data_IF_854459995568
#
_entry.id   IF_854459995568
#
_cell.length_a   1.000
_cell.length_b   1.000
_cell.length_c   1.000
_cell.angle_alpha   90.00
_cell.angle_beta   90.00
_cell.angle_gamma   90.00
#
_symmetry.space_group_name_H-M   'P 1'
#
loop_
_entity.id
_entity.type
_entity.pdbx_description
1 polymer ?
#
# COMPACT_ATOMS: atom_id res chain seq x y z
N UNK A 1 -7.24 -0.94 -26.91
CA UNK A 1 -6.09 -1.81 -27.23
C UNK A 1 -4.98 -1.68 -25.59
N UNK A 2 -4.07 -2.51 -25.77
CA UNK A 2 -3.40 -3.03 -24.65
C UNK A 2 -2.04 -2.53 -24.56
N UNK A 3 -0.93 -1.95 -23.70
CA UNK A 3 0.23 -2.05 -23.55
C UNK A 3 0.47 -2.79 -22.63
N UNK A 4 1.66 -3.57 -23.12
CA UNK A 4 2.19 -4.95 -21.46
C UNK A 4 3.66 -4.48 -21.95
N UNK A 5 4.35 -4.39 -20.92
CA UNK A 5 6.15 -4.52 -20.33
C UNK A 5 6.33 -5.39 -19.76
N UNK A 6 7.17 -6.04 -20.18
CA UNK A 6 7.33 -7.43 -19.55
C UNK A 6 9.71 -7.01 -18.99
N UNK A 7 9.58 -7.36 -17.46
CA UNK A 7 10.52 -7.53 -16.94
C UNK A 7 11.55 -5.65 -16.90
N UNK A 8 10.59 -5.03 -16.98
CA UNK A 8 11.38 -3.60 -17.40
C UNK A 8 12.10 -3.53 -16.04
N UNK A 9 13.46 -2.42 -15.55
CA UNK A 9 14.01 -1.92 -14.87
C UNK A 9 13.31 -0.73 -14.55
N UNK A 10 12.65 -0.01 -13.42
CA UNK A 10 12.15 0.98 -13.20
C UNK A 10 12.39 1.60 -12.45
N UNK A 11 12.97 2.70 -11.90
CA UNK A 11 13.32 4.17 -11.37
C UNK A 11 12.40 4.89 -10.90
N UNK A 12 11.93 4.76 -9.59
CA UNK A 12 11.17 5.63 -8.73
C UNK A 12 11.64 6.54 -8.09
N UNK A 13 11.58 8.18 -8.13
CA UNK A 13 12.35 9.09 -7.02
C UNK A 13 10.86 9.23 -6.76
N UNK A 14 10.97 9.65 -5.49
CA UNK A 14 10.28 10.83 -4.82
C UNK A 14 11.02 12.09 -4.15
N UNK A 15 11.20 13.29 -4.99
CA UNK A 15 12.04 14.47 -4.59
C UNK A 15 11.43 14.87 -3.35
N UNK A 16 12.58 15.67 -3.07
CA UNK A 16 11.77 16.37 -1.88
C UNK A 16 10.75 17.56 -1.52
N UNK A 17 10.42 17.86 -2.58
CA UNK A 17 9.08 18.91 -2.94
C UNK A 17 8.04 17.73 -3.15
N UNK A 18 7.86 16.49 -2.54
CA UNK A 18 6.81 15.18 -2.85
C UNK A 18 6.51 14.99 -4.65
N UNK A 19 7.13 16.12 -5.05
CA UNK A 19 7.07 15.42 -6.76
C UNK A 19 7.66 14.01 -6.69
N UNK A 20 7.16 13.37 -7.55
CA UNK A 20 7.39 11.83 -8.30
C UNK A 20 7.93 11.83 -9.83
N UNK A 21 9.10 11.18 -9.65
CA UNK A 21 9.97 11.01 -10.98
C UNK A 21 9.83 9.64 -11.33
N UNK A 22 9.68 9.16 -12.67
CA UNK A 22 9.53 7.97 -12.98
C UNK A 22 10.11 7.63 -14.16
N UNK A 23 11.10 6.36 -14.14
CA UNK A 23 12.14 6.82 -14.94
C UNK A 23 12.61 4.33 -15.57
N UNK A 24 12.88 4.70 -16.73
CA UNK A 24 13.47 2.88 -17.36
C UNK A 24 14.50 2.88 -17.60
N UNK A 25 15.03 1.86 -17.05
CA UNK A 25 16.08 1.26 -17.43
C UNK A 25 17.63 1.57 -16.74
N UNK A 26 18.98 1.39 -16.97
CA UNK A 26 20.43 1.26 -16.00
C UNK A 26 20.48 2.77 -15.37
N UNK A 27 21.02 3.15 -14.50
CA UNK A 27 21.72 4.57 -13.89
C UNK A 27 22.73 4.55 -14.69
N UNK A 28 23.14 5.51 -15.33
CA UNK A 28 24.14 6.58 -15.90
C UNK A 28 23.91 7.54 -15.71
N UNK A 29 24.59 8.91 -15.24
CA UNK A 29 24.38 10.34 -15.24
C UNK A 29 23.77 11.41 -16.22
N UNK A 30 24.28 10.54 -17.53
CA UNK A 30 23.41 10.92 -18.52
C UNK A 30 21.58 10.83 -18.78
N UNK A 31 21.25 9.75 -18.12
CA UNK A 31 19.45 9.45 -18.00
C UNK A 31 18.99 10.05 -17.04
N UNK A 32 19.44 10.84 -16.20
CA UNK A 32 18.99 12.24 -15.17
C UNK A 32 17.63 13.05 -15.80
N UNK A 33 18.39 13.50 -17.12
CA UNK A 33 17.45 14.28 -17.86
C UNK A 33 16.26 13.55 -18.59
N UNK A 34 16.65 12.08 -18.73
CA UNK A 34 15.42 11.35 -19.34
C UNK A 34 14.66 11.02 -18.69
N UNK A 35 14.62 11.06 -17.24
CA UNK A 35 13.83 10.78 -16.20
C UNK A 35 12.85 11.24 -16.13
N UNK A 36 12.56 12.74 -16.24
CA UNK A 36 11.55 13.74 -16.29
C UNK A 36 10.81 13.73 -17.61
N UNK A 37 11.06 13.65 -18.96
CA UNK A 37 10.73 13.07 -20.33
C UNK A 37 9.93 11.53 -19.76
N UNK A 38 10.47 10.68 -19.00
CA UNK A 38 9.98 9.63 -19.34
C UNK A 38 8.69 9.51 -18.28
N UNK A 39 8.82 10.44 -16.94
CA UNK A 39 7.47 11.15 -16.30
C UNK A 39 6.79 11.42 -17.19
N UNK A 40 6.80 12.35 -18.02
CA UNK A 40 5.61 12.70 -18.76
C UNK A 40 4.67 11.41 -19.35
N UNK A 41 5.56 10.57 -20.08
CA UNK A 41 5.39 9.45 -20.92
C UNK A 41 4.44 8.71 -19.93
N UNK A 42 4.72 8.30 -18.54
CA UNK A 42 3.97 7.64 -18.03
C UNK A 42 2.95 8.42 -17.49
N UNK A 43 2.87 8.75 -17.28
CA UNK A 43 1.63 10.13 -16.57
C UNK A 43 1.08 10.39 -18.14
N UNK A 44 1.28 10.61 -19.19
CA UNK A 44 0.47 10.54 -20.12
C UNK A 44 -0.50 9.41 -20.57
N UNK A 45 0.47 7.94 -20.19
CA UNK A 45 -0.24 6.61 -20.52
C UNK A 45 -1.05 6.19 -19.67
N UNK A 46 -1.16 6.55 -18.38
CA UNK A 46 -2.43 6.71 -17.39
C UNK A 46 -3.59 7.41 -17.40
N UNK A 47 -2.92 9.08 -18.15
CA UNK A 47 -4.36 9.97 -18.62
C UNK A 47 -5.14 9.12 -19.69
N UNK A 48 -4.52 8.62 -20.76
CA UNK A 48 -5.49 7.72 -21.78
C UNK A 48 -6.42 6.26 -21.09
N UNK A 49 -5.76 6.00 -20.38
CA UNK A 49 -6.81 4.77 -19.56
C UNK A 49 -7.82 5.05 -18.53
N UNK A 50 -7.17 6.22 -17.36
CA UNK A 50 -7.99 6.99 -16.82
C UNK A 50 -9.24 7.52 -17.47
N UNK A 51 -9.33 7.98 -18.66
CA UNK A 51 -9.94 8.82 -19.29
C UNK A 51 -9.86 8.64 -21.27
N UNK A 52 -10.09 7.20 -21.68
CA UNK A 52 -10.21 7.01 -22.88
C UNK A 52 -11.01 7.43 -23.91
N UNK A 53 -9.77 8.44 -24.66
CA UNK A 53 -10.55 9.29 -25.66
C UNK A 53 -10.68 10.93 -25.40
N UNK A 54 -10.23 11.19 -24.29
CA UNK A 54 -10.37 12.37 -23.73
C UNK A 54 -9.12 13.42 -24.27
N UNK A 55 -8.46 13.01 -24.87
CA UNK A 55 -7.78 14.06 -26.19
C UNK A 55 -8.38 14.06 -27.01
N UNK A 56 -8.81 15.08 -27.95
CA UNK A 56 -9.74 15.63 -28.88
C UNK A 56 -8.51 15.45 -30.55
N UNK A 57 -7.76 14.72 -29.90
CA UNK A 57 -6.68 14.21 -31.26
C UNK A 57 -7.08 12.84 -31.83
N UNK A 58 -7.80 12.91 -33.04
CA UNK A 58 -8.22 11.58 -33.79
C UNK A 58 -6.80 10.95 -34.64
N UNK A 59 -5.46 11.54 -34.05
CA UNK A 59 -4.04 11.03 -34.64
C UNK A 59 -3.06 10.53 -33.47
N UNK A 60 -3.83 10.30 -32.31
CA UNK A 60 -2.81 9.63 -31.14
C UNK A 60 -2.49 8.40 -31.30
N UNK A 61 -1.71 7.39 -31.21
CA UNK A 61 -1.97 6.27 -31.58
C UNK A 61 -2.18 5.15 -30.04
N UNK A 62 -2.34 6.02 -28.75
CA UNK A 62 -2.79 5.73 -27.58
C UNK A 62 -4.44 5.99 -27.43
N UNK A 63 -4.99 6.83 -28.33
CA UNK A 63 -6.09 7.43 -28.08
C UNK A 63 -7.19 5.97 -28.21
N UNK A 64 -7.10 5.06 -28.50
CA UNK A 64 -7.93 3.65 -28.27
C UNK A 64 -7.34 2.88 -26.59
N UNK A 65 -6.41 3.46 -26.19
CA UNK A 65 -5.43 2.52 -24.96
C UNK A 65 -6.48 2.17 -23.98
N UNK A 66 -6.92 1.00 -23.43
CA UNK A 66 -7.77 0.60 -22.33
C UNK A 66 -7.10 -0.49 -21.31
N UNK A 67 -6.19 -0.82 -21.83
CA UNK A 67 -5.56 -1.62 -20.23
C UNK A 67 -3.61 -1.16 -20.35
N UNK A 68 -2.70 -0.80 -19.46
CA UNK A 68 -1.43 -0.97 -19.46
C UNK A 68 -0.99 -2.01 -18.15
N UNK A 69 -0.06 -2.81 -18.77
CA UNK A 69 0.50 -3.85 -17.57
C UNK A 69 1.95 -3.32 -17.71
N UNK A 70 2.49 -4.20 -16.53
CA UNK A 70 3.80 -4.09 -16.08
C UNK A 70 4.01 -5.52 -15.44
N UNK A 71 4.60 -6.72 -15.99
CA UNK A 71 5.05 -8.20 -15.39
C UNK A 71 6.25 -7.88 -15.39
N UNK A 72 6.39 -9.19 -14.18
CA UNK A 72 8.24 -9.25 -13.72
C UNK A 72 9.00 -7.92 -13.59
N UNK A 73 8.24 -7.02 -12.90
CA UNK A 73 9.47 -5.47 -12.86
C UNK A 73 10.24 -5.40 -11.70
N UNK A 74 11.40 -4.78 -11.94
CA UNK A 74 12.61 -4.72 -10.93
C UNK A 74 12.58 -3.31 -10.65
N UNK A 75 12.06 -2.40 -9.45
CA UNK A 75 11.85 -1.09 -8.86
C UNK A 75 12.86 -0.77 -8.11
N UNK A 76 13.30 0.12 -8.27
CA UNK A 76 13.84 0.79 -7.42
C UNK A 76 13.35 2.01 -6.67
N UNK A 77 13.37 2.18 -5.92
CA UNK A 77 12.78 3.34 -5.32
C UNK A 77 13.24 3.75 -4.07
N UNK A 78 13.88 5.54 -4.77
CA UNK A 78 14.15 6.58 -4.16
C UNK A 78 13.38 7.38 -3.25
N UNK A 79 12.97 7.61 -2.19
CA UNK A 79 12.44 8.76 -1.32
C UNK A 79 13.55 9.77 -0.71
N UNK A 80 13.40 10.52 -1.33
CA UNK A 80 14.65 12.06 -1.06
C UNK A 80 14.18 12.57 0.04
N UNK A 81 13.08 12.53 0.54
CA UNK A 81 12.49 13.09 1.98
C UNK A 81 12.34 12.40 3.17
N UNK A 82 12.52 10.93 2.92
CA UNK A 82 12.62 10.21 3.59
C UNK A 82 13.57 9.94 3.93
N UNK A 83 14.86 9.97 3.22
CA UNK A 83 16.22 9.31 2.94
C UNK A 83 16.35 8.06 3.03
N UNK A 84 15.08 7.33 2.08
CA UNK A 84 15.20 5.84 2.37
C UNK A 84 15.33 5.42 0.66
N UNK A 85 15.79 4.09 0.41
CA UNK A 85 15.93 3.47 -0.98
C UNK A 85 15.39 1.79 -0.53
N UNK A 86 14.41 1.49 -1.30
CA UNK A 86 13.91 0.32 -1.63
C UNK A 86 13.85 -0.86 -3.17
N UNK A 87 14.44 -1.90 -2.77
CA UNK A 87 14.77 -2.46 -4.23
C UNK A 87 13.12 -3.65 -3.89
N UNK A 88 12.13 -3.69 -4.83
CA UNK A 88 11.61 -4.59 -5.54
C UNK A 88 11.79 -5.33 -6.36
N UNK A 89 12.38 -6.98 -6.08
CA UNK A 89 12.70 -7.82 -7.72
C UNK A 89 12.13 -8.21 -7.97
N UNK A 90 10.26 -8.45 -7.74
CA UNK A 90 9.49 -8.76 -8.32
C UNK A 90 8.19 -7.92 -8.04
N UNK A 91 7.79 -6.66 -9.04
CA UNK A 91 6.82 -5.64 -8.69
C UNK A 91 5.57 -6.23 -10.46
N UNK A 92 4.41 -6.73 -10.29
CA UNK A 92 3.16 -6.46 -11.28
C UNK A 92 2.53 -5.46 -11.41
N UNK A 93 1.93 -4.45 -11.93
CA UNK A 93 0.96 -3.53 -11.95
C UNK A 93 0.33 -3.96 -13.19
N UNK A 94 -1.39 -3.58 -13.43
CA UNK A 94 -2.11 -3.50 -14.35
C UNK A 94 -2.96 -2.57 -13.92
N UNK A 95 -3.54 -1.70 -14.71
CA UNK A 95 -4.78 -0.52 -15.40
C UNK A 95 -5.64 -1.08 -16.12
N UNK A 96 -6.95 -1.14 -15.71
CA UNK A 96 -7.84 -1.86 -16.90
C UNK A 96 -8.72 -0.67 -16.83
N UNK A 97 -9.40 0.42 -17.70
CA UNK A 97 -10.10 1.17 -17.79
C UNK A 97 -11.37 0.56 -18.16
N UNK A 98 -12.49 0.57 -17.45
CA UNK A 98 -13.59 -0.34 -17.26
C UNK A 98 -14.84 0.62 -18.45
N UNK A 99 -16.28 0.09 -18.59
CA UNK A 99 -17.09 1.19 -18.75
C UNK A 99 -17.60 1.98 -17.90
N UNK A 100 -17.72 1.66 -16.50
CA UNK A 100 -17.84 2.54 -15.52
C UNK A 100 -16.86 3.09 -14.72
N UNK A 101 -15.33 3.05 -14.50
CA UNK A 101 -14.16 3.51 -14.02
C UNK A 101 -13.24 2.56 -14.16
N UNK A 102 -12.00 2.48 -13.36
CA UNK A 102 -10.59 2.23 -13.61
C UNK A 102 -10.22 1.14 -12.48
N UNK A 103 -10.16 -0.13 -13.13
CA UNK A 103 -9.84 -1.31 -12.32
C UNK A 103 -8.22 -1.08 -12.84
N UNK A 104 -7.32 -1.06 -11.16
CA UNK A 104 -5.77 -1.53 -10.92
C UNK A 104 -5.66 -2.67 -10.23
N UNK A 105 -4.71 -3.89 -10.56
CA UNK A 105 -3.94 -4.69 -9.72
C UNK A 105 -2.69 -4.74 -9.38
N UNK A 106 -2.16 -4.58 -8.08
CA UNK A 106 -0.69 -4.51 -7.84
C UNK A 106 -0.15 -5.88 -7.27
N UNK A 107 1.08 -6.25 -7.51
CA UNK A 107 1.49 -7.07 -6.78
C UNK A 107 2.93 -7.17 -6.47
N UNK A 108 3.67 -6.92 -5.49
CA UNK A 108 5.19 -7.27 -5.68
C UNK A 108 5.73 -8.05 -4.03
N UNK A 109 6.75 -8.77 -4.36
CA UNK A 109 7.15 -9.74 -3.55
C UNK A 109 8.40 -8.39 -2.15
N UNK A 110 8.16 -9.35 -1.14
CA UNK A 110 9.12 -8.55 -0.14
C UNK A 110 10.02 -9.54 0.58
N UNK A 111 11.23 -9.12 0.95
CA UNK A 111 12.16 -10.58 1.26
C UNK A 111 11.59 -11.26 2.10
N UNK A 112 11.94 -12.48 2.32
CA UNK A 112 11.29 -13.99 2.48
C UNK A 112 11.83 -13.71 3.89
N UNK A 113 10.95 -14.12 4.68
CA UNK A 113 10.73 -14.22 6.46
C UNK A 113 10.47 -15.57 6.50
N UNK A 114 11.49 -16.47 7.74
CA UNK A 114 11.51 -17.86 7.97
C UNK A 114 11.79 -18.73 6.72
N UNK A 115 12.11 -18.23 5.64
CA UNK A 115 12.26 -18.85 4.65
C UNK A 115 10.98 -19.60 3.59
N UNK A 116 9.62 -18.63 4.22
CA UNK A 116 8.45 -18.03 3.50
C UNK A 116 8.62 -17.10 2.66
N UNK A 117 7.90 -16.85 2.02
CA UNK A 117 7.44 -16.03 0.44
C UNK A 117 6.90 -14.81 1.07
N UNK A 118 7.29 -13.60 1.41
CA UNK A 118 6.57 -12.22 2.09
C UNK A 118 5.83 -11.60 0.21
N UNK A 119 4.82 -11.18 0.56
CA UNK A 119 4.52 -10.87 -0.84
C UNK A 119 3.28 -9.59 -0.07
N UNK A 120 2.91 -8.34 -0.81
CA UNK A 120 1.75 -7.63 -0.78
C UNK A 120 1.10 -7.89 -2.46
N UNK A 121 -0.28 -7.69 -2.52
CA UNK A 121 -1.10 -8.03 -3.04
C UNK A 121 -2.59 -6.76 -3.21
N UNK A 122 -2.69 -5.70 -4.13
CA UNK A 122 -3.54 -4.89 -4.34
C UNK A 122 -4.68 -4.58 -5.14
N UNK A 123 -5.79 -4.56 -4.94
CA UNK A 123 -6.66 -4.34 -6.12
C UNK A 123 -7.14 -3.21 -5.80
N UNK A 124 -7.64 -2.02 -6.45
CA UNK A 124 -8.60 -1.16 -6.65
C UNK A 124 -9.05 -0.86 -7.98
N UNK A 125 -10.96 -0.24 -7.14
CA UNK A 125 -11.80 0.16 -8.40
C UNK A 125 -12.60 1.60 -8.16
N UNK A 126 -12.39 2.60 -9.13
CA UNK A 126 -12.58 3.19 -9.08
C UNK A 126 -13.38 3.63 -9.81
N UNK A 127 -14.68 4.73 -9.44
CA UNK A 127 -15.97 4.86 -10.05
C UNK A 127 -15.89 6.06 -10.83
N UNK A 128 -15.90 5.98 -11.84
CA UNK A 128 -16.10 7.71 -12.11
C UNK A 128 -17.43 8.21 -11.89
N UNK A 129 -18.61 7.49 -11.76
CA UNK A 129 -20.17 8.08 -11.32
C UNK A 129 -20.35 8.48 -10.30
N UNK A 130 -19.44 7.61 -8.98
CA UNK A 130 -19.39 7.75 -7.82
C UNK A 130 -18.31 9.04 -7.25
N UNK A 131 -17.10 8.95 -8.12
CA UNK A 131 -16.37 9.55 -7.52
C UNK A 131 -15.67 8.62 -5.88
N UNK A 132 -15.78 7.56 -6.10
CA UNK A 132 -14.89 6.64 -5.15
C UNK A 132 -13.89 5.32 -5.47
N UNK A 133 -13.06 5.50 -4.60
CA UNK A 133 -12.23 4.04 -4.97
C UNK A 133 -12.37 3.01 -3.93
N UNK A 134 -12.93 1.79 -4.56
CA UNK A 134 -12.67 0.79 -3.33
C UNK A 134 -11.54 0.03 -3.71
N UNK A 135 -10.79 -0.13 -2.25
CA UNK A 135 -9.69 -0.61 -2.23
C UNK A 135 -9.85 -2.23 -1.75
N UNK A 136 -9.11 -3.06 -1.91
CA UNK A 136 -8.40 -4.10 -1.35
C UNK A 136 -7.11 -4.44 -1.03
N UNK A 137 -6.38 -4.78 0.09
CA UNK A 137 -5.06 -4.99 0.24
C UNK A 137 -5.08 -6.39 1.05
N UNK A 138 -3.93 -7.06 0.61
CA UNK A 138 -3.82 -8.24 1.14
C UNK A 138 -1.95 -8.36 1.69
N UNK A 139 -1.86 -8.58 2.73
CA UNK A 139 -0.55 -8.62 3.45
C UNK A 139 0.04 -10.06 4.06
N UNK A 140 1.39 -10.98 3.03
CA UNK A 140 1.29 -12.36 3.63
C UNK A 140 2.82 -12.39 3.85
N UNK A 141 2.84 -12.44 5.30
CA UNK A 141 4.47 -13.06 5.78
C UNK A 141 5.15 -11.53 6.19
N UNK A 142 4.39 -10.71 6.11
CA UNK A 142 5.15 -9.12 6.53
C UNK A 142 5.69 -8.92 7.96
N UNK A 143 7.06 -8.92 7.48
CA UNK A 143 7.76 -8.27 8.82
C UNK A 143 7.67 -6.89 8.85
N UNK A 144 7.34 -6.05 10.23
CA UNK A 144 7.16 -4.96 10.17
C UNK A 144 8.65 -4.05 10.21
N UNK A 145 9.43 -4.88 10.66
CA UNK A 145 10.92 -4.14 10.37
C UNK A 145 10.93 -3.59 9.18
N UNK A 146 10.48 -4.48 8.54
CA UNK A 146 11.02 -3.77 6.72
C UNK A 146 10.50 -2.14 6.32
N UNK A 147 9.93 -1.86 7.29
CA UNK A 147 9.42 -0.54 7.00
C UNK A 147 9.61 0.13 8.36
N UNK A 148 9.35 -0.08 9.36
CA UNK A 148 9.60 0.64 10.89
C UNK A 148 11.07 1.57 10.80
N UNK A 149 12.07 1.06 10.39
CA UNK A 149 13.47 1.64 10.60
C UNK A 149 13.73 2.98 9.22
N UNK A 150 12.32 2.92 8.20
CA UNK A 150 12.44 3.66 7.34
C UNK A 150 11.13 4.58 7.08
N UNK A 151 10.41 4.85 8.58
CA UNK A 151 8.95 5.73 8.44
C UNK A 151 9.27 5.50 10.40
N UNK A 152 9.87 7.37 10.35
CA UNK A 152 10.23 7.59 11.57
C UNK A 152 8.23 7.27 12.47
N UNK A 153 7.57 7.61 11.93
CA UNK A 153 5.97 7.64 12.72
C UNK A 153 6.16 5.86 13.07
N UNK A 154 6.55 5.13 12.42
CA UNK A 154 6.72 3.74 12.88
C UNK A 154 7.77 2.95 13.09
N UNK A 155 8.56 3.85 14.25
CA UNK A 155 9.41 3.67 14.77
C UNK A 155 9.12 2.49 16.35
N UNK A 156 7.79 2.31 16.87
CA UNK A 156 7.67 1.68 17.76
C UNK A 156 7.47 0.15 17.64
N UNK A 157 7.39 -0.07 16.32
CA UNK A 157 7.74 -1.19 15.52
C UNK A 157 9.37 -1.65 15.17
N UNK A 158 10.55 -0.87 15.67
CA UNK A 158 11.65 -1.53 15.28
C UNK A 158 12.29 -2.24 16.16
N UNK A 159 11.57 -2.21 17.18
CA UNK A 159 12.07 -3.57 17.90
C UNK A 159 11.39 -4.26 18.45
N UNK A 160 10.65 -4.64 17.61
CA UNK A 160 9.38 -5.30 17.78
C UNK A 160 9.71 -6.77 16.54
N UNK A 161 9.52 -7.92 17.11
CA UNK A 161 9.99 -9.16 16.19
C UNK A 161 8.37 -9.40 16.12
N UNK A 162 7.84 -9.47 14.73
CA UNK A 162 5.88 -9.21 14.40
C UNK A 162 6.33 -9.57 12.94
N UNK A 163 5.70 -10.86 12.26
CA UNK A 163 5.50 -11.01 11.16
C UNK A 163 3.97 -11.17 11.18
N UNK A 164 3.53 -10.16 9.97
CA UNK A 164 1.82 -9.91 10.04
C UNK A 164 1.38 -11.16 9.09
N UNK A 165 -0.15 -12.05 8.78
CA UNK A 165 -0.77 -11.24 7.76
C UNK A 165 -1.79 -10.62 7.80
N UNK A 166 -2.34 -9.87 6.50
CA UNK A 166 -3.43 -8.71 6.95
C UNK A 166 -4.03 -9.01 5.57
N UNK A 167 -5.35 -8.32 5.62
CA UNK A 167 -6.24 -7.85 5.00
C UNK A 167 -6.62 -6.67 5.05
N UNK A 168 -6.95 -5.27 4.56
CA UNK A 168 -7.57 -4.46 4.23
C UNK A 168 -8.41 -4.27 3.16
N UNK A 169 -9.90 -3.77 3.40
CA UNK A 169 -10.70 -3.07 2.49
C UNK A 169 -11.27 -2.15 2.84
N UNK A 170 -11.32 -0.63 2.05
CA UNK A 170 -11.45 0.67 2.15
C UNK A 170 -12.19 1.22 0.90
N UNK A 171 -13.25 1.74 1.45
CA UNK A 171 -13.84 2.63 0.82
C UNK A 171 -13.53 4.34 0.75
N UNK A 172 -12.95 4.87 -0.01
CA UNK A 172 -12.50 6.18 -0.27
C UNK A 172 -12.95 7.00 -1.01
N UNK A 173 -12.73 8.68 -0.53
CA UNK A 173 -14.18 9.21 -1.45
C UNK A 173 -12.99 9.91 -2.71
N UNK A 174 -13.18 10.48 -3.34
CA UNK A 174 -12.64 11.42 -4.64
C UNK A 174 -11.28 12.20 -3.96
N UNK A 175 -11.25 12.54 -2.38
CA UNK A 175 -9.77 12.82 -1.61
C UNK A 175 -9.20 12.07 -1.54
N UNK A 176 -9.27 10.73 -1.45
CA UNK A 176 -8.52 9.56 -1.37
C UNK A 176 -8.54 9.70 0.24
N UNK A 177 -10.19 10.24 1.24
CA UNK A 177 -10.04 9.42 2.86
C UNK A 177 -10.98 8.97 2.95
N UNK A 178 -11.13 8.21 3.63
CA UNK A 178 -11.78 6.79 4.03
C UNK A 178 -13.40 6.69 4.56
N UNK A 179 -14.16 6.67 3.81
CA UNK A 179 -15.20 6.48 4.37
C UNK A 179 -16.02 5.25 4.71
N UNK A 180 -15.20 4.42 4.72
CA UNK A 180 -15.34 2.88 5.62
C UNK A 180 -14.43 2.65 4.80
N UNK A 181 -14.05 1.29 6.72
CA UNK A 181 -12.27 0.39 6.17
C UNK A 181 -12.64 -0.59 7.15
N UNK A 182 -12.62 -2.19 6.51
CA UNK A 182 -12.34 -3.26 7.01
C UNK A 182 -10.89 -3.75 7.40
N UNK A 183 -10.37 -4.06 8.40
CA UNK A 183 -9.38 -4.39 8.86
C UNK A 183 -8.80 -5.29 9.92
N UNK A 184 -8.41 -6.62 9.19
CA UNK A 184 -8.03 -8.02 9.90
C UNK A 184 -5.78 -8.09 9.78
N UNK A 185 -5.68 -8.26 11.24
CA UNK A 185 -4.08 -8.39 10.98
C UNK A 185 -4.36 -9.84 12.05
N UNK A 186 -3.24 -10.32 11.87
CA UNK A 186 -3.24 -11.58 12.79
C UNK A 186 -1.27 -11.64 12.16
N UNK A 187 -0.78 -12.14 13.70
CA UNK A 187 0.60 -12.78 13.70
C UNK A 187 0.49 -14.33 14.93
N UNK A 188 1.14 -15.33 14.22
CA UNK A 188 0.97 -16.55 15.22
C UNK A 188 1.89 -16.51 16.37
N UNK A 189 2.83 -16.04 16.54
CA UNK A 189 4.42 -15.73 17.37
C UNK A 189 5.27 -14.94 17.16
N UNK A 190 5.91 -14.32 17.79
CA UNK A 190 6.64 -13.52 17.95
C UNK A 190 7.16 -12.93 19.30
N UNK A 191 7.80 -11.71 19.47
CA UNK A 191 8.15 -11.03 20.51
C UNK A 191 7.72 -9.32 20.74
N UNK A 192 7.89 -8.64 21.76
CA UNK A 192 7.48 -7.43 22.31
C UNK A 192 8.28 -7.20 23.29
N UNK A 193 8.78 -5.72 22.15
CA UNK A 193 9.96 -5.19 23.20
C UNK A 193 9.77 -3.96 23.99
N UNK A 194 8.91 -3.62 25.22
CA UNK A 194 8.74 -2.99 25.66
C UNK A 194 9.42 -2.86 27.14
N UNK A 195 10.78 -1.52 27.04
CA UNK A 195 11.20 -1.53 28.29
C UNK A 195 10.88 -0.99 29.52
N UNK A 196 9.43 -0.94 29.51
CA UNK A 196 8.74 -0.53 30.58
C UNK A 196 7.55 -1.39 31.45
N UNK A 197 7.97 -2.19 30.64
CA UNK A 197 6.69 -4.03 31.11
C UNK A 197 7.99 -4.58 31.41
N UNK A 198 8.65 -4.81 30.84
CA UNK A 198 10.05 -5.99 31.15
C UNK A 198 11.28 -5.28 30.01
N UNK A 199 12.40 -6.19 30.75
CA UNK A 199 14.06 -5.81 30.15
C UNK A 199 14.56 -6.31 29.39
N UNK A 200 13.85 -7.37 29.00
CA UNK A 200 13.82 -8.42 27.67
C UNK A 200 12.74 -8.42 26.71
N UNK A 201 12.11 -8.67 25.72
CA UNK A 201 11.71 -8.83 25.20
C UNK A 201 10.46 -10.30 25.23
N UNK A 202 9.31 -9.37 25.23
CA UNK A 202 8.38 -10.86 25.86
C UNK A 202 7.48 -11.30 24.46
N UNK A 203 7.98 -12.99 24.79
CA UNK A 203 7.41 -13.61 23.87
C UNK A 203 5.14 -12.99 23.52
N UNK A 204 4.84 -13.40 22.55
CA UNK A 204 3.51 -13.42 22.16
C UNK A 204 3.29 -14.43 20.91
N UNK A 205 1.77 -14.63 21.06
CA UNK A 205 0.90 -15.90 20.76
C UNK A 205 0.11 -15.35 20.12
N UNK A 206 -0.66 -15.83 19.13
CA UNK A 206 -2.56 -15.63 19.18
C UNK A 206 -2.74 -14.26 18.59
N UNK A 207 -1.81 -13.05 18.08
CA UNK A 207 -2.11 -12.07 17.59
C UNK A 207 -3.11 -12.25 16.69
N UNK A 208 -4.25 -10.88 16.93
CA UNK A 208 -5.18 -11.59 16.17
C UNK A 208 -6.07 -9.43 16.45
N UNK A 209 -6.05 -9.00 15.35
CA UNK A 209 -6.76 -7.66 15.59
C UNK A 209 -7.97 -7.60 13.99
N UNK A 210 -9.09 -7.36 14.66
CA UNK A 210 -10.17 -6.77 13.40
C UNK A 210 -10.54 -5.21 14.03
N UNK A 211 -11.12 -5.09 13.27
CA UNK A 211 -11.92 -3.48 13.32
C UNK A 211 -12.44 -3.22 12.13
N UNK A 212 -13.42 -2.54 12.42
CA UNK A 212 -14.25 -1.91 11.15
C UNK A 212 -14.13 0.24 11.55
N UNK A 213 -14.01 0.74 10.32
CA UNK A 213 -14.05 2.11 10.46
C UNK A 213 -15.61 2.59 9.23
N UNK A 214 -16.51 3.35 10.11
CA UNK A 214 -17.56 4.00 9.60
C UNK A 214 -17.81 5.40 9.50
N UNK A 215 -17.19 6.33 8.31
CA UNK A 215 -17.00 7.88 8.61
C UNK A 215 -18.60 8.07 8.75
N UNK A 216 -19.41 8.04 8.25
CA UNK A 216 -20.66 8.40 7.87
C UNK A 216 -21.85 8.47 9.79
N UNK A 217 -21.00 7.61 10.25
CA UNK A 217 -21.66 7.69 11.93
C UNK A 217 -20.14 8.12 12.93
N UNK A 218 -18.63 8.23 12.52
CA UNK A 218 -17.55 8.90 13.09
C UNK A 218 -17.34 7.28 14.02
N UNK A 219 -17.73 6.45 13.33
CA UNK A 219 -17.52 5.13 14.38
C UNK A 219 -16.23 4.37 14.24
N UNK A 220 -15.57 3.83 15.46
CA UNK A 220 -14.41 3.11 15.36
C UNK A 220 -14.78 1.82 16.05
N UNK A 221 -15.38 0.72 15.62
CA UNK A 221 -15.40 -0.76 16.01
C UNK A 221 -14.14 -1.31 15.84
N UNK A 222 -13.75 -1.73 17.35
CA UNK A 222 -12.39 -2.91 17.59
C UNK A 222 -13.57 -4.28 17.56
N UNK A 223 -13.68 -5.06 16.74
CA UNK A 223 -14.48 -6.20 16.88
C UNK A 223 -13.73 -7.34 17.69
N UNK A 224 -12.41 -7.16 17.53
CA UNK A 224 -11.52 -8.59 18.73
C UNK A 224 -10.10 -7.97 18.69
N UNK A 225 -9.49 -8.05 19.84
CA UNK A 225 -8.42 -7.81 19.59
C UNK A 225 -8.12 -9.07 20.79
N UNK A 226 -7.12 -9.93 20.57
CA UNK A 226 -5.95 -10.41 21.33
C UNK A 226 -4.98 -10.86 20.92
N UNK A 227 -4.26 -11.24 21.93
CA UNK A 227 -2.62 -11.22 22.09
C UNK A 227 -2.27 -12.19 23.01
N UNK A 228 -1.80 -13.40 23.08
CA UNK A 228 -1.12 -13.78 24.56
C UNK A 228 0.36 -13.71 24.88
N UNK A 229 0.67 -13.13 25.97
CA UNK A 229 1.93 -12.76 26.12
C UNK A 229 2.26 -13.69 27.26
N UNK A 230 3.47 -14.54 27.03
CA UNK A 230 3.83 -15.81 27.76
C UNK A 230 2.90 -16.89 27.94
N UNK A 231 1.57 -16.56 29.61
CA UNK A 231 0.10 -17.74 29.69
C UNK A 231 -0.87 -16.77 29.63
N UNK A 232 -0.41 -15.76 29.36
CA UNK A 232 -1.53 -14.17 29.84
C UNK A 232 -2.32 -13.94 28.38
N UNK A 233 -3.75 -14.52 28.65
CA UNK A 233 -4.44 -14.04 27.41
C UNK A 233 -5.06 -12.43 27.51
N UNK A 234 -4.71 -11.39 26.67
CA UNK A 234 -5.80 -10.75 26.57
C UNK A 234 -6.10 -10.48 25.61
N UNK A 235 -7.62 -9.85 25.58
CA UNK A 235 -8.91 -9.92 24.85
C UNK A 235 -9.42 -8.48 25.05
N UNK A 236 -9.76 -7.83 23.79
CA UNK A 236 -10.67 -6.90 23.71
C UNK A 236 -11.39 -6.38 22.84
N UNK A 237 -12.93 -5.66 22.78
CA UNK A 237 -13.43 -5.42 21.74
C UNK A 237 -13.69 -3.76 22.68
N UNK A 238 -14.09 -2.84 21.45
CA UNK A 238 -14.68 -1.98 21.77
C UNK A 238 -15.19 -0.75 20.69
N UNK A 239 -16.73 -0.44 20.85
CA UNK A 239 -17.29 0.94 19.62
C UNK A 239 -16.64 2.15 20.10
N UNK A 240 -15.95 3.09 19.32
CA UNK A 240 -15.54 4.60 19.84
C UNK A 240 -16.53 5.24 18.51
N UNK A 241 -16.83 5.92 19.62
CA UNK A 241 -17.95 7.29 18.59
C UNK A 241 -16.52 8.42 18.43
N UNK A 242 -16.65 9.31 17.55
CA UNK A 242 -16.03 10.61 17.51
C UNK A 242 -17.25 11.68 17.36
N UNK A 243 -17.34 12.73 18.60
CA UNK A 243 -18.48 13.76 18.37
C UNK A 243 -17.61 14.91 18.69
N UNK A 244 -18.27 16.14 18.51
CA UNK A 244 -17.75 17.42 18.52
C UNK A 244 -17.35 17.70 20.18
N UNK A 245 -18.00 16.26 20.76
CA UNK A 245 -17.62 16.66 22.33
C UNK A 245 -16.20 15.60 22.45
N UNK A 246 -15.55 14.96 21.52
CA UNK A 246 -14.45 14.38 21.54
C UNK A 246 -15.14 12.68 21.21
N UNK A 247 -13.78 12.03 21.32
CA UNK A 247 -13.93 10.40 21.28
C UNK A 247 -14.78 9.66 22.43
N UNK A 248 -15.78 9.17 22.52
CA UNK A 248 -16.13 8.22 23.32
C UNK A 248 -16.94 7.26 22.79
N UNK A 249 -16.56 5.95 24.16
CA UNK A 249 -16.28 4.56 24.29
C UNK A 249 -15.97 3.50 25.12
N UNK A 250 -16.79 2.90 25.36
CA UNK A 250 -16.28 2.32 26.11
C UNK A 250 -15.24 1.40 26.82
#
# INVERSE_FOLDING_TARGET
KSLILKGPTLRVVRRADSGIDIGFGDITPENENKTGQQTDVVTRVLQYIAHPGSESGETSPLSGLRSFEIHNARVLMEDHRLGISWFLPNFDISFLSTKTGLSASLYFDLPDVGGQKSHIKGDVDYSWQHKNAAVALVLNNFDTHIFAGKIPELSILDDQDIVLDGRVEALLDSNLRPLQVNFGVSSEEGSLYNGNIAAEPVPYKDFIIEASYDSTKGALDLKQVNLTLRDATISAQGAFVQSDAGLSGP
#
